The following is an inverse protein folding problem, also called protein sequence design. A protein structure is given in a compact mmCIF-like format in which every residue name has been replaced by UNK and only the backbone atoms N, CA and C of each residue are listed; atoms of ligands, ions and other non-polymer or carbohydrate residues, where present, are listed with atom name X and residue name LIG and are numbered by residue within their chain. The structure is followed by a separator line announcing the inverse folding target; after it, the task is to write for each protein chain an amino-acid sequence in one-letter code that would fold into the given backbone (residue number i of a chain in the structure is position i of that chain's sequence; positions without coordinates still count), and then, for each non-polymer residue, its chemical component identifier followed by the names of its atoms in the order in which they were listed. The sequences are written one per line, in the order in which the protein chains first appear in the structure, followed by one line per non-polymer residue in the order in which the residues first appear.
data_IF_610250303116
#
_entry.id   IF_610250303116
#
_cell.length_a   1.000
_cell.length_b   1.000
_cell.length_c   1.000
_cell.angle_alpha   90.00
_cell.angle_beta   90.00
_cell.angle_gamma   90.00
#
_symmetry.space_group_name_H-M   'P 1'
#
loop_
_entity.id
_entity.type
_entity.pdbx_description
1 polymer ?
#
# COMPACT_ATOMS: atom_id res chain seq x y z
N UNK A 1 2.92 -33.91 17.29
CA UNK A 1 1.61 -33.41 16.21
C UNK A 1 2.70 -32.40 14.95
N UNK A 2 2.11 -31.94 14.18
CA UNK A 2 2.39 -31.33 13.36
C UNK A 2 1.19 -29.76 13.01
N UNK A 3 2.21 -28.51 12.75
CA UNK A 3 1.39 -27.09 12.22
C UNK A 3 1.40 -26.89 10.96
N UNK A 4 0.25 -26.76 9.86
CA UNK A 4 0.12 -26.53 8.87
C UNK A 4 -0.47 -25.08 8.86
N UNK A 5 -0.02 -24.10 7.81
CA UNK A 5 -1.02 -23.02 7.88
C UNK A 5 -1.11 -22.95 5.92
N UNK A 6 -2.34 -23.04 6.23
CA UNK A 6 -3.44 -22.62 5.18
C UNK A 6 -3.11 -20.89 4.82
N UNK A 7 -2.40 -20.41 3.34
CA UNK A 7 -3.06 -19.38 3.37
C UNK A 7 -3.97 -19.73 2.26
N UNK A 8 -4.61 -19.50 2.51
CA UNK A 8 -5.75 -18.80 1.12
C UNK A 8 -5.23 -18.12 0.08
N UNK A 9 -5.97 -17.39 -1.14
CA UNK A 9 -5.07 -16.50 -1.82
C UNK A 9 -6.10 -16.12 -2.63
N UNK A 10 -7.30 -15.24 -1.62
CA UNK A 10 -6.98 -14.25 -1.06
C UNK A 10 -5.59 -13.47 -0.48
N UNK A 11 -4.97 -12.44 -0.75
CA UNK A 11 -3.16 -12.88 -0.17
C UNK A 11 -2.58 -11.48 0.71
N UNK A 12 -3.37 -11.71 1.92
CA UNK A 12 -2.77 -10.92 2.95
C UNK A 12 -1.53 -11.69 3.58
N UNK A 13 -0.08 -11.15 3.68
CA UNK A 13 0.51 -11.03 4.52
C UNK A 13 0.34 -9.57 4.98
N UNK A 14 0.05 -8.99 6.05
CA UNK A 14 0.90 -7.72 6.57
C UNK A 14 2.07 -8.02 6.58
N UNK A 15 3.13 -7.80 5.29
CA UNK A 15 4.17 -7.27 5.46
C UNK A 15 3.87 -5.61 5.53
N UNK A 16 4.96 -4.89 6.10
CA UNK A 16 4.71 -3.28 5.97
C UNK A 16 4.89 -3.27 4.49
N UNK A 17 4.55 -2.46 3.82
CA UNK A 17 5.46 -2.14 2.35
C UNK A 17 6.44 -1.80 2.59
N UNK A 18 7.80 -2.39 1.95
CA UNK A 18 8.64 -2.03 2.26
C UNK A 18 9.61 -0.58 1.70
N UNK A 19 9.15 0.18 2.17
CA UNK A 19 9.74 1.33 1.60
C UNK A 19 11.17 1.48 1.76
N UNK A 20 11.72 1.58 1.14
CA UNK A 20 13.36 1.71 1.50
C UNK A 20 13.50 3.30 1.53
N UNK A 21 13.97 3.95 2.14
CA UNK A 21 14.36 5.19 2.46
C UNK A 21 16.07 5.19 2.25
N UNK A 22 15.84 6.93 1.38
CA UNK A 22 17.33 7.13 0.77
C UNK A 22 17.52 8.67 0.97
N UNK A 23 18.82 8.62 1.86
CA UNK A 23 19.22 10.01 2.71
C UNK A 23 19.80 10.22 1.17
N UNK A 24 19.47 11.74 0.63
CA UNK A 24 20.02 12.47 -0.40
C UNK A 24 20.98 13.68 0.68
N UNK A 25 21.94 13.45 0.10
CA UNK A 25 23.53 14.82 1.25
C UNK A 25 23.71 15.87 0.22
N UNK A 26 23.01 16.55 -0.67
CA UNK A 26 23.14 17.61 -1.31
C UNK A 26 21.84 18.28 -0.27
N UNK A 27 22.23 19.95 -0.44
CA UNK A 27 20.73 20.56 0.13
C UNK A 27 20.00 21.17 -0.80
N UNK A 28 18.68 20.87 -0.60
CA UNK A 28 17.74 21.86 -1.26
C UNK A 28 16.73 21.94 -0.36
N UNK A 29 15.71 23.16 -0.88
CA UNK A 29 14.83 23.62 -0.22
C UNK A 29 13.36 22.46 -0.37
N UNK A 30 12.37 22.40 0.44
CA UNK A 30 11.47 21.42 0.32
C UNK A 30 10.76 20.98 -0.68
N UNK A 31 10.47 21.81 -1.42
CA UNK A 31 10.00 21.87 -3.01
C UNK A 31 10.95 20.66 -4.10
N UNK A 32 11.90 21.36 -3.94
CA UNK A 32 13.42 20.92 -4.45
C UNK A 32 13.65 19.47 -4.46
N UNK A 33 13.69 19.56 -3.30
CA UNK A 33 13.38 17.85 -2.61
C UNK A 33 12.34 16.79 -2.68
N UNK A 34 11.39 17.08 -3.02
CA UNK A 34 10.24 16.25 -3.62
C UNK A 34 10.03 16.45 -4.59
N UNK A 35 10.51 17.21 -5.48
CA UNK A 35 10.94 16.98 -7.02
C UNK A 35 11.73 15.97 -7.27
N UNK A 36 12.54 15.97 -6.43
CA UNK A 36 13.93 15.22 -6.86
C UNK A 36 13.90 13.78 -6.65
N UNK A 37 12.50 13.98 -5.53
CA UNK A 37 11.96 12.23 -5.37
C UNK A 37 11.57 11.79 -5.77
N UNK A 38 10.62 12.69 -6.48
CA UNK A 38 9.87 11.93 -7.66
C UNK A 38 10.35 11.39 -8.92
N UNK A 39 11.45 12.38 -9.20
CA UNK A 39 12.36 11.96 -10.75
C UNK A 39 12.90 10.96 -10.17
N UNK A 40 13.06 10.56 -8.99
CA UNK A 40 14.82 9.38 -8.80
C UNK A 40 13.92 8.03 -7.63
N UNK A 41 12.95 8.78 -7.41
CA UNK A 41 12.55 7.60 -5.59
C UNK A 41 10.33 7.18 -6.06
N UNK A 42 10.20 7.39 -4.98
CA UNK A 42 8.44 7.18 -4.75
C UNK A 42 8.41 8.76 -4.41
N UNK A 43 8.70 9.33 -3.67
CA UNK A 43 8.26 10.75 -3.23
C UNK A 43 9.14 10.87 -1.65
N UNK A 44 9.05 12.36 -1.05
CA UNK A 44 9.76 12.28 0.29
C UNK A 44 9.16 11.12 0.86
N UNK A 45 10.19 11.12 1.96
CA UNK A 45 9.57 10.08 3.20
C UNK A 45 8.72 10.33 4.04
N UNK A 46 7.25 9.27 3.53
CA UNK A 46 6.17 9.05 4.41
C UNK A 46 6.18 8.04 5.47
N UNK A 47 5.85 8.12 6.27
CA UNK A 47 5.77 7.38 7.72
C UNK A 47 4.65 7.25 8.31
N UNK A 48 4.18 6.28 8.09
CA UNK A 48 2.58 5.77 8.81
C UNK A 48 2.71 5.13 10.15
N UNK A 49 3.97 4.70 10.99
CA UNK A 49 3.86 3.60 11.74
C UNK A 49 5.06 3.80 12.73
N UNK A 50 5.78 3.75 13.53
CA UNK A 50 6.90 3.29 14.66
C UNK A 50 8.21 2.73 13.80
N UNK A 51 7.20 1.56 13.22
CA UNK A 51 8.02 0.48 12.64
C UNK A 51 9.17 1.32 11.28
N UNK A 52 7.92 1.57 10.47
CA UNK A 52 8.38 2.60 9.46
C UNK A 52 9.45 3.83 9.93
N UNK A 53 9.02 4.36 11.17
CA UNK A 53 10.44 5.46 11.75
C UNK A 53 11.71 4.80 12.30
N UNK A 54 11.52 3.91 12.92
CA UNK A 54 12.53 2.91 13.11
C UNK A 54 13.32 2.47 12.10
N UNK A 55 13.12 2.21 11.19
CA UNK A 55 13.40 2.02 9.78
C UNK A 55 13.91 3.41 8.87
N UNK A 56 13.34 4.05 9.21
CA UNK A 56 14.23 5.44 8.45
C UNK A 56 15.32 6.16 9.14
N UNK A 57 15.09 5.89 10.83
CA UNK A 57 15.80 6.63 11.74
C UNK A 57 17.61 5.67 11.57
N UNK A 58 16.89 3.91 11.26
CA UNK A 58 18.12 3.21 11.13
C UNK A 58 18.57 3.62 9.60
N UNK A 59 18.18 3.77 8.81
CA UNK A 59 18.75 4.25 7.52
C UNK A 59 19.12 5.98 7.72
N UNK A 60 19.30 7.06 8.64
CA UNK A 60 19.94 8.05 8.70
C UNK A 60 21.29 7.06 9.37
N UNK A 61 21.59 6.51 10.32
CA UNK A 61 22.86 5.73 10.82
C UNK A 61 22.93 6.91 11.93
N UNK A 62 24.71 6.59 11.98
CA UNK A 62 25.47 8.05 12.55
C UNK A 62 25.48 9.30 11.70
N UNK A 63 24.91 9.04 10.33
CA UNK A 63 24.64 10.81 9.68
C UNK A 63 23.54 11.70 10.20
N UNK A 64 23.01 11.14 11.33
CA UNK A 64 21.91 12.27 11.55
C UNK A 64 22.44 13.88 11.90
N UNK A 65 21.60 14.10 10.60
CA UNK A 65 21.65 15.39 10.04
C UNK A 65 19.84 16.39 9.42
N UNK A 66 19.87 17.37 10.28
CA UNK A 66 18.82 18.48 9.67
C UNK A 66 18.23 18.23 8.09
N UNK A 67 17.13 16.97 8.33
CA UNK A 67 16.62 16.42 6.72
C UNK A 67 15.55 16.52 6.55
N UNK A 68 14.58 17.04 5.47
CA UNK A 68 13.18 17.08 4.79
C UNK A 68 12.73 15.56 4.97
N UNK A 69 11.39 15.36 5.33
CA UNK A 69 10.57 14.29 5.35
C UNK A 69 9.49 14.90 4.06
N UNK A 70 8.60 14.29 4.01
CA UNK A 70 7.51 14.30 3.39
C UNK A 70 6.28 15.02 3.72
N UNK A 71 6.40 15.07 5.14
CA UNK A 71 4.81 16.21 6.01
C UNK A 71 5.22 17.06 5.58
N UNK A 72 4.04 18.00 5.38
CA UNK A 72 3.73 19.38 4.87
C UNK A 72 2.09 20.00 5.52
N UNK A 73 2.57 21.15 5.87
CA UNK A 73 1.04 21.57 6.53
C UNK A 73 0.25 22.33 5.42
N UNK A 74 -0.42 21.67 4.81
CA UNK A 74 -1.65 22.13 3.91
C UNK A 74 -2.38 23.35 3.70
N UNK A 75 -2.88 23.65 2.54
CA UNK A 75 -4.00 25.21 2.97
C UNK A 75 -5.10 25.20 3.74
N UNK A 76 -5.42 24.04 4.72
CA UNK A 76 -6.42 23.45 5.42
C UNK A 76 -5.58 23.21 6.79
N UNK A 77 -4.34 24.04 7.03
CA UNK A 77 -4.01 23.76 8.28
C UNK A 77 -3.90 22.64 9.21
N UNK A 78 -4.10 21.35 7.99
CA UNK A 78 -3.41 19.91 8.20
C UNK A 78 -2.31 19.64 7.82
N UNK A 79 -1.90 19.13 8.96
CA UNK A 79 -0.19 18.01 8.40
C UNK A 79 -0.91 16.98 7.30
N UNK A 80 -0.06 16.81 6.33
CA UNK A 80 -0.50 15.86 5.34
C UNK A 80 0.59 15.25 4.55
N UNK A 81 0.87 14.38 4.13
CA UNK A 81 2.15 13.53 3.54
C UNK A 81 1.78 13.73 1.91
N UNK A 82 2.89 14.30 1.63
CA UNK A 82 3.60 14.85 0.40
C UNK A 82 3.12 13.47 -0.88
N UNK A 83 3.41 12.47 -0.88
CA UNK A 83 3.27 11.37 -1.42
C UNK A 83 1.61 11.27 -1.86
N UNK A 84 0.94 11.64 -1.54
CA UNK A 84 -0.63 11.60 -1.41
C UNK A 84 -1.63 10.75 -0.48
N UNK A 85 -0.19 10.14 0.87
CA UNK A 85 -1.02 9.04 1.52
C UNK A 85 -1.98 9.52 2.54
N UNK A 86 -2.57 11.09 2.52
CA UNK A 86 -3.48 12.05 3.55
C UNK A 86 -2.81 12.70 4.52
N UNK A 87 -4.00 13.05 5.03
CA UNK A 87 -3.48 13.64 6.64
C UNK A 87 -2.60 12.57 7.66
N UNK A 88 -1.62 12.68 8.20
CA UNK A 88 -1.32 12.16 9.27
C UNK A 88 -2.07 11.26 10.12
N UNK A 89 -1.57 10.27 10.43
CA UNK A 89 -2.88 9.61 11.74
C UNK A 89 -1.38 9.12 12.47
N UNK A 90 0.01 9.14 12.47
CA UNK A 90 1.19 8.96 12.89
C UNK A 90 2.04 10.05 13.13
N UNK A 91 2.09 10.40 13.84
CA UNK A 91 2.80 11.90 14.05
C UNK A 91 4.50 11.31 15.48
N UNK A 92 5.85 12.14 15.19
CA UNK A 92 6.38 11.92 16.00
C UNK A 92 7.13 13.19 15.98
N UNK A 93 6.58 14.12 16.61
CA UNK A 93 6.59 15.30 16.94
C UNK A 93 7.41 15.45 18.31
N UNK A 94 8.58 16.73 18.27
CA UNK A 94 9.56 16.85 19.30
C UNK A 94 8.51 17.48 20.57
N UNK A 95 8.91 17.52 21.79
CA UNK A 95 8.24 18.09 22.99
C UNK A 95 7.79 19.44 22.59
N UNK A 96 6.93 19.87 22.40
CA UNK A 96 6.58 21.36 21.97
C UNK A 96 6.13 22.04 20.20
N UNK A 97 6.70 20.91 19.81
CA UNK A 97 6.49 20.85 17.89
C UNK A 97 4.72 20.34 17.92
N UNK A 98 3.85 20.86 16.39
CA UNK A 98 4.69 21.74 15.96
C UNK A 98 4.15 23.14 16.30
N UNK A 99 5.50 24.22 16.60
CA UNK A 99 4.55 25.60 16.79
C UNK A 99 5.00 26.81 16.11
N UNK A 100 5.48 26.81 14.94
CA UNK A 100 4.98 27.76 13.83
C UNK A 100 5.76 28.99 13.99
N UNK A 101 7.07 29.20 14.06
CA UNK A 101 8.05 29.98 14.83
C UNK A 101 7.38 31.21 13.77
N UNK A 102 7.69 32.04 13.90
CA UNK A 102 7.27 33.35 13.30
C UNK A 102 5.69 33.28 12.05
N UNK A 103 5.12 32.18 12.29
CA UNK A 103 3.98 32.37 11.49
C UNK A 103 3.96 31.50 9.93
N UNK A 104 5.17 31.21 9.66
CA UNK A 104 5.33 30.37 8.01
C UNK A 104 6.26 29.04 8.29
N UNK A 105 5.92 28.47 9.44
CA UNK A 105 6.64 26.96 9.59
C UNK A 105 5.18 26.34 8.85
N UNK A 106 6.08 24.95 7.88
CA UNK A 106 4.96 24.43 7.56
C UNK A 106 5.59 23.33 6.41
N UNK A 107 6.85 23.05 6.97
CA UNK A 107 7.41 22.02 6.06
C UNK A 107 8.22 20.89 6.99
N UNK A 108 8.13 19.64 7.22
CA UNK A 108 8.63 19.20 8.59
C UNK A 108 10.08 18.91 8.13
N UNK A 109 11.01 18.68 9.41
CA UNK A 109 12.24 18.32 9.21
C UNK A 109 12.31 16.87 10.27
N UNK A 110 13.25 16.17 10.05
CA UNK A 110 13.91 15.62 11.38
C UNK A 110 15.24 15.79 11.84
N UNK A 111 14.96 16.10 13.61
CA UNK A 111 16.24 16.30 13.90
C UNK A 111 17.41 16.00 14.21
N UNK A 112 18.71 16.53 15.45
CA UNK A 112 19.58 14.94 15.53
C UNK A 112 19.29 13.84 16.48
N UNK A 113 18.04 14.02 17.16
CA UNK A 113 17.01 13.38 17.92
C UNK A 113 16.19 12.36 17.03
N UNK A 114 16.24 12.68 16.07
CA UNK A 114 15.04 11.82 14.78
C UNK A 114 13.54 12.52 15.08
N UNK A 115 13.59 13.60 16.11
CA UNK A 115 12.36 14.27 16.35
C UNK A 115 12.06 15.19 15.21
N UNK A 116 10.46 15.02 14.96
CA UNK A 116 9.91 15.98 14.08
C UNK A 116 9.68 17.36 14.49
N UNK A 117 10.38 18.23 13.55
CA UNK A 117 10.06 19.95 13.97
C UNK A 117 9.99 20.60 12.65
N UNK A 118 8.58 21.53 12.89
CA UNK A 118 7.96 22.39 11.70
C UNK A 118 9.37 23.02 11.77
N UNK A 119 9.24 23.97 10.37
CA UNK A 119 10.20 25.01 10.21
C UNK A 119 9.75 25.49 8.58
N UNK A 120 10.58 26.36 8.50
CA UNK A 120 10.51 27.19 6.56
C UNK A 120 10.58 26.46 5.69
N UNK A 121 9.40 26.15 4.66
CA UNK A 121 9.90 25.46 3.58
C UNK A 121 11.42 25.61 2.40
N UNK A 122 11.54 27.08 2.79
CA UNK A 122 12.57 27.71 1.88
C UNK A 122 13.95 27.46 2.39
N UNK A 123 13.94 26.91 3.58
CA UNK A 123 15.44 26.14 4.33
C UNK A 123 16.37 25.31 3.31
N UNK A 124 17.39 25.14 2.45
CA UNK A 124 18.09 24.34 2.54
C UNK A 124 18.58 23.09 3.21
N UNK A 125 18.35 22.25 3.08
CA UNK A 125 18.59 21.14 4.19
C UNK A 125 19.06 19.73 2.91
N UNK A 126 19.27 18.80 3.62
CA UNK A 126 19.14 17.59 3.25
C UNK A 126 18.07 16.97 3.31
N UNK A 127 17.55 15.71 2.64
CA UNK A 127 16.35 14.91 2.55
C UNK A 127 16.29 13.65 2.40
N UNK A 128 15.40 13.04 2.84
CA UNK A 128 15.24 11.55 2.64
C UNK A 128 14.07 11.60 1.63
N UNK A 129 14.74 10.89 0.52
CA UNK A 129 13.53 9.77 0.06
C UNK A 129 13.29 8.84 0.13
N UNK A 130 11.68 8.08 -0.04
CA UNK A 130 11.91 6.71 -0.14
C UNK A 130 11.56 6.82 -1.27
N UNK A 131 11.95 5.15 -1.58
CA UNK A 131 10.64 4.15 -2.83
C UNK A 131 10.49 3.05 -2.33
N UNK A 132 8.93 2.44 -2.78
CA UNK A 132 8.72 1.59 -2.69
C UNK A 132 9.16 0.29 -2.96
N UNK A 133 9.43 -0.75 -2.44
CA UNK A 133 10.32 -2.02 -2.98
C UNK A 133 9.35 -3.02 -4.08
N UNK A 134 8.26 -3.07 -4.01
CA UNK A 134 6.90 -3.89 -4.22
C UNK A 134 6.78 -3.48 -5.58
N UNK A 135 7.96 -4.37 -6.63
CA UNK A 135 7.57 -4.25 -8.21
C UNK A 135 6.05 -5.18 -8.46
N UNK A 136 4.86 -5.07 -7.21
CA UNK A 136 3.63 -5.24 -7.95
C UNK A 136 2.80 -4.39 -8.04
N UNK A 137 1.59 -4.81 -8.98
CA UNK A 137 0.47 -3.60 -9.23
C UNK A 137 0.14 -2.57 -8.30
N UNK A 138 0.37 -1.87 -8.13
CA UNK A 138 -0.32 -0.57 -7.15
C UNK A 138 -1.97 -0.76 -7.91
N UNK A 139 -1.98 -0.72 -8.97
CA UNK A 139 -3.57 -0.89 -9.70
C UNK A 139 -3.87 -1.93 -9.89
N UNK A 140 -5.01 -2.88 -9.34
CA UNK A 140 -5.43 -4.09 -10.23
C UNK A 140 -6.76 -3.79 -10.77
N UNK A 141 -6.66 -4.18 -12.39
CA UNK A 141 -7.79 -3.51 -13.24
C UNK A 141 -9.46 -5.20 -12.76
N UNK A 142 -10.38 -4.68 -13.16
CA UNK A 142 -11.47 -5.71 -13.41
C UNK A 142 -11.94 -5.48 -14.83
N UNK A 143 -12.27 -6.94 -15.77
CA UNK A 143 -12.93 -6.21 -17.16
C UNK A 143 -14.39 -6.50 -16.95
N UNK A 144 -14.95 -6.73 -16.03
CA UNK A 144 -16.18 -7.22 -15.11
C UNK A 144 -16.93 -5.82 -15.25
N UNK A 145 -18.05 -5.58 -16.47
CA UNK A 145 -19.12 -4.20 -15.81
C UNK A 145 -19.33 -4.05 -14.75
N UNK A 146 -19.34 -3.21 -13.71
CA UNK A 146 -20.48 -2.96 -12.56
C UNK A 146 -20.88 -1.93 -12.21
N UNK A 147 -21.38 -1.29 -11.57
CA UNK A 147 -21.47 0.69 -10.96
C UNK A 147 -21.01 0.46 -10.24
N UNK A 148 -20.74 1.75 -9.79
CA UNK A 148 -19.61 2.37 -9.16
C UNK A 148 -19.32 2.31 -7.69
N UNK A 149 -20.56 1.60 -7.39
CA UNK A 149 -20.85 1.17 -5.93
C UNK A 149 -20.78 -0.18 -5.78
N UNK A 150 -21.31 -1.07 -6.77
CA UNK A 150 -20.33 -2.18 -6.68
C UNK A 150 -18.96 -3.07 -7.52
N UNK A 151 -18.29 -1.93 -8.03
CA UNK A 151 -17.03 -2.06 -8.20
C UNK A 151 -16.45 -1.13 -6.60
N UNK A 152 -16.88 -0.46 -5.73
CA UNK A 152 -16.25 -0.24 -4.32
C UNK A 152 -16.68 -1.55 -3.51
N UNK A 153 -17.07 -2.20 -3.49
CA UNK A 153 -17.33 -3.42 -2.75
C UNK A 153 -16.40 -4.01 -3.40
N UNK A 154 -16.36 -4.77 -4.13
CA UNK A 154 -15.45 -5.27 -4.69
C UNK A 154 -13.82 -5.22 -4.42
N UNK A 155 -13.42 -3.95 -4.62
CA UNK A 155 -12.44 -3.77 -4.01
C UNK A 155 -11.93 -3.47 -3.11
N UNK A 156 -12.70 -3.33 -1.87
CA UNK A 156 -12.67 -3.17 -0.23
C UNK A 156 -12.36 -4.82 0.10
N UNK A 157 -13.40 -5.38 -0.93
CA UNK A 157 -13.29 -7.04 -0.11
C UNK A 157 -12.19 -6.95 -0.23
N UNK A 158 -11.71 -7.15 -1.74
CA UNK A 158 -10.54 -7.69 -2.52
C UNK A 158 -9.13 -7.27 -2.11
N UNK A 159 -9.21 -5.72 -2.24
CA UNK A 159 -8.07 -4.97 -2.18
C UNK A 159 -8.31 -3.96 -1.17
N UNK A 160 -7.61 -2.30 -1.04
CA UNK A 160 -7.83 -1.71 -0.44
C UNK A 160 -9.32 -1.00 -0.70
N UNK A 161 -9.33 -0.06 -1.82
CA UNK A 161 -10.57 0.73 -2.55
C UNK A 161 -10.30 0.68 -3.76
N UNK A 162 -11.53 1.26 -4.20
CA UNK A 162 -10.76 1.77 -5.98
C UNK A 162 -9.93 2.37 -5.68
N UNK A 163 -8.80 2.50 -7.28
CA UNK A 163 -8.06 3.44 -7.51
C UNK A 163 -7.75 4.83 -6.98
N UNK A 164 -7.15 5.54 -6.03
CA UNK A 164 -7.08 6.68 -5.77
C UNK A 164 -5.89 7.29 -6.87
N UNK A 165 -5.69 8.13 -7.67
CA UNK A 165 -4.66 8.81 -8.49
C UNK A 165 -4.53 10.09 -7.76
N UNK A 166 -2.88 10.03 -7.27
CA UNK A 166 -2.60 11.16 -6.67
C UNK A 166 -1.76 12.05 -7.20
N UNK A 167 -1.14 11.68 -8.49
CA UNK A 167 -0.06 12.65 -9.37
C UNK A 167 -0.10 11.84 -11.05
N UNK A 168 0.66 12.44 -11.81
CA UNK A 168 0.71 12.22 -13.15
C UNK A 168 1.27 10.60 -13.21
N UNK A 169 2.28 10.30 -12.47
CA UNK A 169 2.87 8.86 -12.99
C UNK A 169 1.47 7.64 -12.76
N UNK A 170 1.22 7.98 -11.76
CA UNK A 170 -0.70 7.42 -11.16
C UNK A 170 -1.27 7.75 -12.61
N UNK A 171 -1.65 8.23 -12.98
CA UNK A 171 -2.44 8.71 -13.84
C UNK A 171 -1.97 7.64 -15.39
N UNK A 172 -0.96 7.74 -15.40
CA UNK A 172 0.33 7.09 -16.82
C UNK A 172 -0.01 5.46 -16.11
N UNK A 173 0.39 4.82 -15.16
CA UNK A 173 0.21 3.81 -14.74
C UNK A 173 -1.45 2.96 -15.12
N UNK A 174 -2.51 3.78 -14.20
CA UNK A 174 -3.65 3.46 -14.79
C UNK A 174 -3.77 3.27 -16.34
N UNK A 175 -3.30 4.64 -17.04
CA UNK A 175 -3.73 4.68 -18.50
C UNK A 175 -3.18 3.31 -19.29
N UNK A 176 -1.68 3.18 -18.98
CA UNK A 176 -0.58 1.43 -19.70
C UNK A 176 -2.00 0.47 -19.11
N UNK A 177 -2.47 0.16 -17.59
CA UNK A 177 -3.04 -1.04 -17.73
C UNK A 177 -3.80 -1.38 -18.79
N UNK A 178 -4.98 -0.15 -18.96
CA UNK A 178 -6.20 -0.19 -19.36
C UNK A 178 -5.98 -0.06 -21.02
N UNK A 179 -5.00 0.83 -21.98
CA UNK A 179 -4.38 1.03 -22.70
C UNK A 179 -4.24 -0.65 -23.53
N UNK A 180 -3.41 -1.30 -22.94
CA UNK A 180 -2.79 -2.86 -22.67
C UNK A 180 -3.90 -4.01 -22.71
N UNK A 181 -5.78 -3.36 -22.32
CA UNK A 181 -6.71 -4.30 -22.29
C UNK A 181 -7.96 -3.88 -22.99
N UNK A 182 -8.14 -2.77 -23.77
CA UNK A 182 -9.20 -2.48 -24.38
C UNK A 182 -10.60 -2.07 -23.92
N UNK A 183 -10.86 -1.44 -22.94
CA UNK A 183 -12.45 -0.87 -22.93
C UNK A 183 -11.64 1.17 -22.91
N UNK A 184 -13.29 1.28 -23.38
CA UNK A 184 -13.57 2.31 -23.65
C UNK A 184 -13.18 3.52 -22.54
N UNK A 185 -13.24 3.03 -21.56
CA UNK A 185 -13.57 4.44 -20.08
C UNK A 185 -13.75 3.10 -18.61
N UNK A 186 -13.14 3.62 -17.56
CA UNK A 186 -12.83 2.87 -16.29
C UNK A 186 -13.46 3.01 -15.43
N UNK A 187 -13.86 2.70 -14.18
CA UNK A 187 -14.41 3.41 -13.03
C UNK A 187 -13.03 3.67 -12.02
N UNK A 188 -12.81 4.77 -11.34
CA UNK A 188 -11.98 4.94 -10.67
C UNK A 188 -12.30 5.67 -8.87
N UNK A 189 -11.73 5.88 -8.16
CA UNK A 189 -12.38 6.12 -6.63
C UNK A 189 -12.56 7.35 -6.23
N UNK A 190 -13.26 8.53 -7.18
CA UNK A 190 -13.53 9.46 -7.04
C UNK A 190 -14.90 9.69 -7.55
N UNK A 191 -15.72 10.70 -6.64
CA UNK A 191 -16.66 10.63 -6.63
C UNK A 191 -17.41 11.72 -5.87
N UNK A 192 -18.56 12.33 -5.98
CA UNK A 192 -19.06 13.97 -6.01
C UNK A 192 -19.41 14.10 -4.91
N UNK A 193 -19.15 13.87 -3.46
CA UNK A 193 -19.72 15.21 -2.56
C UNK A 193 -18.31 16.21 -1.87
N UNK A 194 -18.26 16.79 -2.19
CA UNK A 194 -16.99 18.13 -2.68
C UNK A 194 -15.73 17.15 -3.35
N UNK A 195 -15.74 16.09 -3.86
CA UNK A 195 -14.97 15.70 -5.23
C UNK A 195 -13.84 14.97 -3.79
N UNK A 196 -14.51 14.07 -3.45
CA UNK A 196 -13.56 13.19 -2.17
C UNK A 196 -13.33 12.12 -3.02
N UNK A 197 -11.92 11.28 -2.92
CA UNK A 197 -11.67 9.85 -2.83
C UNK A 197 -11.95 8.93 -1.82
N UNK A 198 -12.80 7.99 -2.46
CA UNK A 198 -13.51 6.61 -1.72
C UNK A 198 -12.53 6.14 -0.71
N UNK A 199 -11.16 6.38 -0.80
CA UNK A 199 -10.41 5.83 0.82
C UNK A 199 -10.10 7.06 1.51
N UNK A 200 -11.50 8.02 1.70
CA UNK A 200 -11.33 9.45 2.46
C UNK A 200 -10.13 10.11 2.08
N UNK A 201 -8.95 9.99 1.12
CA UNK A 201 -8.15 10.98 1.28
C UNK A 201 -8.63 12.17 0.25
N UNK A 202 -7.89 13.34 0.97
CA UNK A 202 -8.03 14.91 0.16
C UNK A 202 -6.57 15.09 -0.69
N UNK A 203 -6.83 15.02 -1.92
CA UNK A 203 -5.57 15.67 -3.09
C UNK A 203 -6.36 16.48 -3.50
N UNK A 204 -5.63 17.73 -4.15
CA UNK A 204 -5.86 18.82 -5.06
C UNK A 204 -5.73 18.21 -6.61
N UNK A 205 -4.98 17.26 -7.47
CA UNK A 205 -4.86 16.81 -8.51
C UNK A 205 -6.21 16.65 -9.16
N UNK A 206 -7.00 16.82 -10.13
CA UNK A 206 -7.85 16.84 -10.88
C UNK A 206 -7.54 16.90 -12.54
N UNK A 207 -7.32 15.35 -13.42
CA UNK A 207 -7.35 15.90 -14.81
C UNK A 207 -8.40 15.39 -15.54
N UNK A 208 -9.56 16.11 -15.16
CA UNK A 208 -10.57 16.31 -15.83
C UNK A 208 -10.46 16.14 -17.62
N UNK A 209 -11.25 16.33 -18.69
CA UNK A 209 -11.22 16.47 -19.62
C UNK A 209 -12.33 17.87 -19.96
N UNK A 210 -11.19 19.00 -20.91
CA UNK A 210 -11.51 20.18 -20.35
C UNK A 210 -13.43 20.26 -21.64
N UNK A 211 -14.16 20.88 -21.37
CA UNK A 211 -15.21 20.82 -22.15
C UNK A 211 -16.14 20.13 -21.61
N UNK A 212 -15.81 18.87 -20.98
CA UNK A 212 -16.93 17.45 -21.41
C UNK A 212 -18.41 17.83 -21.14
N UNK A 213 -18.74 17.33 -22.23
CA UNK A 213 -20.48 17.03 -22.44
C UNK A 213 -21.80 16.25 -21.29
N UNK A 214 -20.38 15.48 -20.86
CA UNK A 214 -21.03 14.42 -19.85
C UNK A 214 -21.37 14.55 -18.57
N UNK A 215 -22.34 14.25 -17.35
CA UNK A 215 -22.58 14.75 -16.49
C UNK A 215 -22.57 13.56 -15.31
N UNK A 216 -22.69 13.85 -14.18
CA UNK A 216 -22.83 13.10 -12.91
C UNK A 216 -22.22 12.99 -11.85
N UNK A 217 -22.23 11.73 -10.99
CA UNK A 217 -21.72 11.91 -9.26
C UNK A 217 -20.49 11.34 -9.67
N UNK A 218 -20.18 10.45 -10.23
CA UNK A 218 -18.54 9.54 -10.54
C UNK A 218 -17.89 9.78 -11.26
N UNK A 219 -16.43 9.63 -11.10
CA UNK A 219 -15.62 9.66 -12.18
C UNK A 219 -15.21 8.34 -12.88
N UNK A 220 -14.84 8.18 -14.46
CA UNK A 220 -14.15 7.63 -15.33
C UNK A 220 -13.06 8.40 -16.26
N UNK A 221 -12.18 7.29 -16.03
CA UNK A 221 -10.58 7.66 -16.95
C UNK A 221 -11.10 6.95 -18.18
N UNK A 222 -11.49 7.82 -19.40
CA UNK A 222 -11.16 7.83 -20.77
C UNK A 222 -10.35 7.35 -21.56
N UNK A 223 -9.37 6.64 -21.70
CA UNK A 223 -8.67 5.78 -22.69
C UNK A 223 -7.95 6.69 -24.08
N UNK A 224 -9.33 6.47 -24.84
CA UNK A 224 -9.17 7.65 -26.23
C UNK A 224 -8.81 9.15 -25.85
N UNK A 225 -8.96 9.62 -24.46
CA UNK A 225 -8.79 11.13 -24.52
C UNK A 225 -7.51 11.12 -23.54
N UNK A 226 -6.34 10.28 -24.21
CA UNK A 226 -5.20 10.13 -22.91
C UNK A 226 -5.14 10.05 -21.54
N UNK A 227 -6.36 9.45 -20.91
CA UNK A 227 -6.33 8.74 -19.73
C UNK A 227 -7.28 10.35 -18.96
N UNK A 228 -7.67 11.28 -19.56
CA UNK A 228 -8.36 12.15 -18.97
C UNK A 228 -9.77 11.58 -18.86
N UNK A 229 -10.26 12.30 -17.11
CA UNK A 229 -11.88 12.08 -16.58
C UNK A 229 -12.46 12.64 -16.89
N UNK A 230 -14.06 11.92 -17.05
CA UNK A 230 -15.27 12.70 -16.88
C UNK A 230 -16.19 12.11 -15.91
N UNK A 231 -17.06 12.97 -15.88
CA UNK A 231 -18.34 12.68 -15.04
C UNK A 231 -19.05 11.30 -15.57
N UNK A 232 -19.84 11.07 -14.84
CA UNK A 232 -20.71 9.81 -15.41
C UNK A 232 -21.78 9.41 -14.24
N UNK A 233 -22.54 8.95 -15.11
CA UNK A 233 -23.60 8.50 -13.83
C UNK A 233 -23.24 7.03 -13.02
N UNK A 234 -23.31 7.14 -11.71
CA UNK A 234 -22.77 6.48 -10.96
C UNK A 234 -23.46 4.73 -11.17
N UNK A 235 -24.32 4.53 -11.67
CA UNK A 235 -25.38 3.32 -11.80
C UNK A 235 -25.53 2.75 -13.40
N UNK A 236 -24.14 3.58 -13.83
CA UNK A 236 -23.74 2.94 -15.21
C UNK A 236 -22.55 2.02 -14.67
N UNK A 237 -22.47 0.96 -16.42
CA UNK A 237 -21.72 0.02 -15.96
C UNK A 237 -20.14 -0.21 -16.39
N UNK A 238 -19.51 -0.13 -15.83
CA UNK A 238 -17.95 0.23 -16.55
C UNK A 238 -16.88 -0.69 -15.74
N UNK A 239 -15.94 -1.62 -16.51
CA UNK A 239 -14.99 -2.17 -15.70
C UNK A 239 -13.69 -0.89 -14.76
N UNK A 240 -13.20 -1.54 -13.85
CA UNK A 240 -12.81 -1.06 -12.68
C UNK A 240 -11.33 -1.22 -12.28
N UNK A 241 -10.47 -0.33 -11.52
CA UNK A 241 -9.47 -0.43 -10.98
C UNK A 241 -9.78 -0.26 -9.58
N UNK A 242 -8.93 -1.55 -8.86
CA UNK A 242 -8.73 -1.45 -7.79
C UNK A 242 -6.99 -0.67 -6.90
N UNK A 243 -6.99 -0.50 -5.61
CA UNK A 243 -5.55 0.10 -5.40
C UNK A 243 -5.41 -1.02 -4.16
N UNK A 244 -3.86 -1.58 -4.24
CA UNK A 244 -2.64 -1.98 -3.13
C UNK A 244 -3.16 -3.55 -3.64
N UNK A 245 -2.58 -4.18 -2.29
CA UNK A 245 -2.49 -5.69 -2.57
C UNK A 245 -4.15 -6.41 -1.97
N UNK A 246 -4.16 -7.88 -2.26
CA UNK A 246 -5.06 -8.36 -2.07
C UNK A 246 -4.75 -9.26 -0.30
N UNK A 247 -6.41 -9.59 0.34
CA UNK A 247 -6.10 -10.24 1.71
C UNK A 247 -7.07 -11.64 1.42
N UNK A 248 -6.36 -12.94 2.26
CA UNK A 248 -5.74 -13.18 3.62
C UNK A 248 -6.29 -13.15 4.94
N UNK A 249 -7.74 -13.91 5.43
CA UNK A 249 -8.12 -15.24 6.19
C UNK A 249 -6.87 -15.62 5.52
N UNK A 250 -5.82 -15.94 6.92
CA UNK A 250 -4.73 -16.92 7.10
C UNK A 250 -5.10 -17.99 8.39
N UNK A 251 -4.99 -19.29 8.02
CA UNK A 251 -5.54 -19.93 9.08
C UNK A 251 -4.87 -21.25 8.97
N UNK A 252 -4.92 -21.81 10.34
CA UNK A 252 -3.89 -23.12 10.99
C UNK A 252 -4.19 -24.10 11.41
N UNK A 253 -4.40 -25.19 10.48
CA UNK A 253 -4.70 -26.41 10.50
C UNK A 253 -3.55 -27.39 11.45
N UNK A 254 -4.11 -27.90 12.17
CA UNK A 254 -3.39 -28.66 13.06
C UNK A 254 -3.07 -30.20 12.83
N UNK A 255 -2.18 -31.04 11.94
CA UNK A 255 -2.25 -32.52 11.57
C UNK A 255 -1.39 -33.55 12.85
N UNK A 256 -2.53 -34.52 12.91
CA UNK A 256 -1.58 -35.78 13.36
C UNK A 256 -1.36 -36.41 12.55
N UNK A 257 -0.08 -36.97 12.02
CA UNK A 257 -0.37 -38.13 11.39
C UNK A 257 0.76 -39.13 11.97
N UNK A 258 0.37 -40.61 11.09
CA UNK A 258 0.90 -41.86 11.82
C UNK A 258 1.63 -42.07 10.32
N UNK A 259 3.06 -42.60 11.06
CA UNK A 259 4.27 -42.75 9.97
C UNK A 259 5.01 -43.68 9.99
N UNK A 260 5.25 -44.82 9.69
CA UNK A 260 6.37 -45.96 10.18
C UNK A 260 7.64 -45.76 9.51
N UNK A 261 8.07 -44.08 8.95
CA UNK A 261 9.11 -43.79 7.95
C UNK A 261 9.38 -42.35 8.93
N UNK A 262 10.58 -41.43 9.39
CA UNK A 262 10.94 -40.30 9.41
C UNK A 262 9.35 -39.11 8.97
N UNK A 263 8.72 -38.46 10.24
CA UNK A 263 7.76 -37.43 9.42
C UNK A 263 8.54 -36.86 8.96
N UNK A 264 9.83 -35.79 9.00
CA UNK A 264 10.39 -34.42 8.73
C UNK A 264 11.03 -35.43 7.48
N UNK A 265 11.15 -36.36 6.82
CA UNK A 265 12.10 -36.43 5.85
C UNK A 265 11.34 -35.40 4.65
N UNK A 266 12.06 -34.82 3.68
CA UNK A 266 11.83 -33.98 3.16
C UNK A 266 10.53 -34.38 1.90
N UNK A 267 11.32 -35.68 1.14
CA UNK A 267 9.90 -36.79 0.36
C UNK A 267 8.28 -36.42 1.07
N UNK A 268 8.34 -37.18 2.49
CA UNK A 268 7.18 -37.56 3.02
C UNK A 268 6.67 -36.18 3.58
N UNK A 269 7.15 -34.94 3.96
CA UNK A 269 6.68 -33.58 4.35
C UNK A 269 6.12 -33.31 2.36
N UNK A 270 6.95 -33.22 1.82
CA UNK A 270 5.89 -32.89 0.49
C UNK A 270 5.02 -33.60 -0.20
N UNK A 271 5.24 -34.87 -0.31
CA UNK A 271 3.96 -36.09 -0.31
C UNK A 271 2.55 -35.69 0.69
N UNK A 272 2.75 -35.49 1.79
CA UNK A 272 1.81 -35.18 2.45
C UNK A 272 1.22 -33.77 2.31
N UNK A 273 1.87 -32.40 1.77
CA UNK A 273 1.61 -31.52 1.66
C UNK A 273 0.90 -31.32 0.47
N UNK A 274 1.33 -31.87 -0.68
CA UNK A 274 0.39 -32.08 -1.76
C UNK A 274 -0.71 -32.80 -1.76
N UNK A 275 -0.96 -33.96 -0.93
CA UNK A 275 -2.25 -34.85 -1.01
C UNK A 275 -3.11 -33.99 -0.12
N UNK A 276 -2.94 -33.26 1.14
CA UNK A 276 -4.04 -32.30 2.02
C UNK A 276 -4.12 -31.01 0.63
N UNK A 277 -3.42 -30.48 -0.12
CA UNK A 277 -3.61 -29.59 -1.10
C UNK A 277 -5.21 -30.33 -2.16
N UNK A 278 -4.69 -31.38 -2.59
CA UNK A 278 -5.96 -32.40 -3.63
C UNK A 278 -7.54 -32.43 -2.62
N UNK A 279 -6.80 -32.71 -1.45
CA UNK A 279 -8.02 -32.91 -0.89
C UNK A 279 -9.19 -31.61 -0.85
N UNK A 280 -8.16 -30.42 0.09
CA UNK A 280 -8.78 -29.18 0.23
C UNK A 280 -9.55 -28.50 -1.38
N UNK A 281 -8.63 -29.00 -2.47
CA UNK A 281 -8.89 -28.54 -3.68
C UNK A 281 -10.26 -29.39 -4.29
N UNK A 282 -10.93 -30.64 -3.31
CA UNK A 282 -12.34 -31.39 -3.96
C UNK A 282 -12.82 -30.83 -3.14
N UNK A 283 -12.47 -30.03 -1.92
CA UNK A 283 -13.61 -29.33 -0.88
C UNK A 283 -13.74 -28.38 -1.41
N UNK A 284 -13.65 -27.74 -2.80
CA UNK A 284 -13.82 -26.31 -3.41
C UNK A 284 -13.03 -25.36 -3.03
N UNK A 285 -12.07 -25.57 -2.30
CA UNK A 285 -10.71 -24.37 -1.97
C UNK A 285 -9.95 -24.55 -2.82
N UNK A 286 -10.25 -23.59 -4.20
CA UNK A 286 -9.32 -23.65 -5.08
C UNK A 286 -8.12 -22.54 -4.74
N UNK A 287 -8.65 -21.58 -4.55
CA UNK A 287 -7.56 -20.34 -4.26
C UNK A 287 -6.51 -20.40 -2.90
N UNK A 288 -5.82 -21.29 -2.63
CA UNK A 288 -4.74 -21.51 -1.44
C UNK A 288 -3.01 -21.41 -2.20
N UNK A 289 -2.25 -21.50 -0.91
CA UNK A 289 -1.35 -21.90 -0.83
C UNK A 289 -0.65 -22.64 0.72
N UNK A 290 -0.55 -24.18 0.52
CA UNK A 290 0.04 -24.62 1.81
C UNK A 290 1.13 -24.32 2.25
N UNK A 291 1.84 -24.09 3.36
CA UNK A 291 3.07 -23.83 4.05
C UNK A 291 3.27 -24.38 5.09
N UNK A 292 4.43 -25.48 5.62
CA UNK A 292 4.60 -26.04 6.92
C UNK A 292 5.32 -24.84 7.75
N UNK A 293 4.50 -25.19 8.80
CA UNK A 293 4.85 -23.96 10.17
C UNK A 293 6.33 -24.51 11.00
N UNK A 294 7.38 -23.97 10.87
CA UNK A 294 8.37 -24.63 11.49
C UNK A 294 8.18 -24.71 12.91
N UNK A 295 8.41 -25.45 13.85
CA UNK A 295 8.24 -25.85 15.19
C UNK A 295 9.31 -25.31 15.73
N UNK A 296 9.46 -24.78 17.10
CA UNK A 296 10.80 -23.92 18.24
C UNK A 296 12.24 -24.59 17.71
N UNK A 297 12.07 -25.81 16.86
CA UNK A 297 13.32 -27.14 17.23
C UNK A 297 13.68 -27.09 16.00
N UNK A 298 13.04 -26.14 14.88
CA UNK A 298 13.45 -26.34 14.10
C UNK A 298 12.25 -27.31 12.66
N UNK A 299 12.18 -28.76 13.48
CA UNK A 299 11.48 -29.16 13.20
C UNK A 299 9.44 -28.93 12.86
N UNK A 300 9.30 -29.70 11.78
CA UNK A 300 8.06 -29.66 11.06
C UNK A 300 6.90 -30.57 12.12
N UNK A 301 7.60 -31.83 12.06
CA UNK A 301 6.43 -32.77 12.87
C UNK A 301 7.27 -33.07 14.30
N UNK A 302 6.73 -32.76 15.33
CA UNK A 302 7.17 -32.96 16.26
C UNK A 302 6.23 -34.35 16.70
N UNK A 303 6.83 -35.32 17.54
CA UNK A 303 6.03 -36.50 18.70
C UNK A 303 5.02 -35.67 19.39
N UNK A 304 4.59 -36.34 19.81
CA UNK A 304 3.38 -36.19 20.92
C UNK A 304 3.33 -37.19 22.01
N UNK A 305 3.98 -36.38 23.05
CA UNK A 305 4.33 -36.98 24.24
C UNK A 305 3.32 -37.51 25.08
N UNK A 306 2.04 -36.79 25.33
CA UNK A 306 1.14 -37.41 26.04
C UNK A 306 0.60 -38.07 25.70
N UNK A 307 0.72 -39.28 24.86
CA UNK A 307 0.50 -40.64 25.03
C UNK A 307 1.57 -41.89 25.01
N UNK A 308 2.73 -41.43 25.60
CA UNK A 308 3.97 -42.65 26.39
C UNK A 308 3.13 -43.41 27.89
N UNK A 309 1.93 -42.56 28.55
CA UNK A 309 1.47 -43.14 29.27
C UNK A 309 0.39 -43.96 29.46
N UNK A 310 0.13 -44.94 28.54
CA UNK A 310 -1.32 -45.63 28.44
C UNK A 310 -1.12 -47.41 28.11
#
# INVERSE_FOLDING_TARGET
MGQLQLNKLDQYFSYPALQQYHLITHQLTWYEAQNYCRVKYTDLATVNNMDEENYLVKTLGSHVTYSWIGLQKGSTDRWMWSDGSGKAQFTKWRAGEPNNAGGNERCTEMNEESEWVDIQCEDSKRFMCYKRQDGKERYVYYLNKYTWAKSQDICRNKHTDMATVMNEADNSAVSDLVQKRLPDSIWIGLFKDKWMWSDGRETSFRYWLPDSPYRGNCASVVVSQQGRWIENECTQTTPFVCQGDLKVKKMVIRLKVRSDVDPNDSTVTSALLKELEKSLRHESLTDLKLTWRNGKNGLILQRDEQLEVA
#
